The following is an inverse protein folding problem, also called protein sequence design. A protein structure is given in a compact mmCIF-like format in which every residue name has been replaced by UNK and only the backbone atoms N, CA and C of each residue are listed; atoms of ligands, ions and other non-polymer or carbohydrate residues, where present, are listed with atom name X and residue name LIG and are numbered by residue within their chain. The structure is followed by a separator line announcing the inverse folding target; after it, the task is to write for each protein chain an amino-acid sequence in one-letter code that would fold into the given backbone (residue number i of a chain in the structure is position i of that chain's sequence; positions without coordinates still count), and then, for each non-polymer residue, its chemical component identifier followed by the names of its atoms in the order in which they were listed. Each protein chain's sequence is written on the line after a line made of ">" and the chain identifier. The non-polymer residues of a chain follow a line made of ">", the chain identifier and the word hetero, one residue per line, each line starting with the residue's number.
data_IF_337605475378
#
_entry.id   IF_337605475378
#
_cell.length_a   1.000
_cell.length_b   1.000
_cell.length_c   1.000
_cell.angle_alpha   90.00
_cell.angle_beta   90.00
_cell.angle_gamma   90.00
#
_symmetry.space_group_name_H-M   'P 1'
#
loop_
_entity.id
_entity.type
_entity.pdbx_description
1 polymer ?
#
# COMPACT_ATOMS: atom_id res chain seq x y z
N UNK A 1 29.22 -0.65 16.49
CA UNK A 1 28.18 -0.93 15.95
C UNK A 1 27.18 -0.95 16.82
N UNK A 2 26.37 -0.16 16.46
CA UNK A 2 24.68 0.45 17.36
C UNK A 2 23.77 -0.90 17.08
N UNK A 3 23.26 -0.94 18.02
CA UNK A 3 21.77 -1.93 17.87
C UNK A 3 20.91 -1.51 16.74
N UNK A 4 20.35 -0.30 16.73
CA UNK A 4 19.60 0.62 16.02
C UNK A 4 19.98 0.12 14.28
N UNK A 5 21.05 0.39 14.00
CA UNK A 5 21.99 0.25 12.31
C UNK A 5 21.80 -1.72 12.26
N UNK A 6 21.85 -2.28 13.17
CA UNK A 6 21.82 -3.94 13.25
C UNK A 6 20.02 -3.99 12.78
N UNK A 7 19.50 -3.28 13.58
CA UNK A 7 18.41 -3.52 13.40
C UNK A 7 17.25 -3.18 11.95
N UNK A 8 18.17 -2.03 11.73
CA UNK A 8 17.89 -1.66 10.22
C UNK A 8 18.51 -2.72 9.11
N UNK A 9 19.18 -2.87 9.20
CA UNK A 9 20.26 -3.50 8.39
C UNK A 9 18.83 -4.84 8.03
N UNK A 10 19.01 -5.33 9.34
CA UNK A 10 17.85 -6.85 9.33
C UNK A 10 16.58 -6.80 8.55
N UNK A 11 16.14 -5.38 8.87
CA UNK A 11 14.43 -5.59 8.44
C UNK A 11 14.42 -4.64 7.08
N UNK A 12 15.78 -3.96 6.27
CA UNK A 12 15.75 -3.85 5.19
C UNK A 12 16.39 -5.23 4.54
N UNK A 13 16.94 -6.33 4.68
CA UNK A 13 17.31 -7.05 3.87
C UNK A 13 16.29 -8.34 3.97
N UNK A 14 15.33 -8.40 4.73
CA UNK A 14 13.63 -9.11 5.37
C UNK A 14 12.77 -7.98 4.40
N UNK A 15 12.87 -7.05 4.18
CA UNK A 15 12.01 -6.53 2.87
C UNK A 15 12.51 -6.53 0.89
N UNK A 16 13.94 -6.35 1.15
CA UNK A 16 14.39 -6.95 -0.24
C UNK A 16 14.38 -8.25 -0.52
N UNK A 17 13.65 -9.12 0.46
CA UNK A 17 13.76 -10.76 0.11
C UNK A 17 12.26 -10.51 0.03
N UNK A 18 11.13 -10.17 0.34
CA UNK A 18 9.93 -10.13 0.23
C UNK A 18 8.94 -9.03 -1.37
N UNK A 19 9.96 -7.87 -1.29
CA UNK A 19 9.27 -6.93 -2.04
C UNK A 19 10.53 -6.43 -3.41
N UNK A 20 11.77 -6.67 -3.27
CA UNK A 20 12.86 -6.92 -3.94
C UNK A 20 13.44 -5.66 -3.76
N UNK A 21 13.48 -4.59 -2.83
CA UNK A 21 14.24 -3.53 -2.20
C UNK A 21 14.25 -2.97 -0.73
N UNK A 22 14.89 -2.26 -0.41
CA UNK A 22 14.79 -2.12 1.05
C UNK A 22 13.71 -0.17 1.14
N UNK A 23 12.60 -0.80 1.79
CA UNK A 23 11.56 0.39 1.74
C UNK A 23 12.55 1.79 2.59
N UNK A 24 12.67 3.24 1.93
CA UNK A 24 12.92 4.14 2.71
C UNK A 24 12.63 4.36 4.01
N UNK A 25 11.57 3.85 3.78
CA UNK A 25 10.78 4.43 5.74
C UNK A 25 11.15 3.62 6.85
N UNK A 26 11.83 2.32 6.34
CA UNK A 26 12.55 1.11 7.17
C UNK A 26 13.84 2.21 8.69
N UNK A 27 14.53 3.17 8.26
CA UNK A 27 15.10 4.03 9.15
C UNK A 27 14.35 4.41 10.04
N UNK A 28 12.71 4.89 9.38
CA UNK A 28 12.55 6.06 10.45
C UNK A 28 11.23 5.15 11.37
N UNK A 29 10.84 3.91 10.78
CA UNK A 29 9.83 2.86 11.73
C UNK A 29 10.69 2.75 12.81
N UNK A 30 12.13 2.12 12.48
CA UNK A 30 13.18 2.19 13.69
C UNK A 30 13.39 3.24 14.60
N UNK A 31 13.77 4.45 14.15
CA UNK A 31 14.08 5.53 15.21
C UNK A 31 12.85 5.62 15.85
N UNK A 32 11.51 5.84 15.32
CA UNK A 32 10.75 6.16 15.89
C UNK A 32 9.88 5.03 16.93
N UNK A 33 10.57 3.82 16.56
CA UNK A 33 9.46 2.56 17.99
C UNK A 33 10.65 2.23 18.93
N UNK A 34 12.11 2.42 18.46
CA UNK A 34 13.27 1.45 18.76
C UNK A 34 13.41 0.36 18.29
N UNK A 35 14.73 0.08 18.70
CA UNK A 35 15.12 -1.09 17.58
C UNK A 35 14.49 -2.29 18.43
N UNK A 36 14.10 -3.29 19.65
CA UNK A 36 13.69 -3.99 19.86
C UNK A 36 12.14 -4.44 19.57
N UNK A 37 11.47 -2.80 19.75
CA UNK A 37 10.10 -2.52 19.63
C UNK A 37 9.46 -3.18 18.11
N UNK A 38 10.69 -2.32 17.14
CA UNK A 38 10.00 -2.11 15.53
C UNK A 38 10.00 -3.35 15.22
N UNK A 39 11.25 -4.70 15.43
CA UNK A 39 11.42 -5.77 15.45
C UNK A 39 9.90 -6.84 15.83
N UNK A 40 9.68 -6.26 16.83
CA UNK A 40 8.51 -6.95 17.26
C UNK A 40 6.99 -6.22 16.91
N UNK A 41 7.19 -5.20 16.25
CA UNK A 41 5.93 -4.42 15.62
C UNK A 41 6.06 -5.60 14.15
N UNK A 42 7.12 -5.14 13.56
CA UNK A 42 7.02 -6.34 12.47
C UNK A 42 6.75 -7.74 11.92
N UNK A 43 7.23 -8.70 13.30
CA UNK A 43 6.90 -10.01 13.94
C UNK A 43 5.35 -9.75 14.14
N UNK A 44 4.77 -8.87 14.45
CA UNK A 44 3.35 -8.82 15.12
C UNK A 44 2.39 -9.02 13.34
N UNK A 45 2.56 -8.02 13.06
CA UNK A 45 1.99 -7.38 11.59
C UNK A 45 2.20 -7.64 10.57
N UNK A 46 3.25 -8.00 10.20
CA UNK A 46 3.69 -9.27 8.75
C UNK A 46 2.91 -10.54 8.59
N UNK A 47 2.81 -11.34 9.46
CA UNK A 47 2.20 -12.44 9.20
C UNK A 47 0.98 -12.37 8.95
N UNK A 48 0.05 -11.43 9.70
CA UNK A 48 -1.15 -11.15 9.39
C UNK A 48 -1.30 -10.23 8.15
N UNK A 49 -0.67 -9.49 7.83
CA UNK A 49 -0.33 -8.92 6.54
C UNK A 49 -0.36 -10.21 5.25
N UNK A 50 0.33 -10.94 5.31
CA UNK A 50 1.21 -12.13 4.60
C UNK A 50 -0.51 -13.09 3.96
N UNK A 51 -1.16 -13.18 5.81
CA UNK A 51 -2.31 -13.81 5.62
C UNK A 51 -3.51 -13.04 4.53
N UNK A 52 -3.06 -12.15 5.24
CA UNK A 52 -4.44 -10.80 4.22
C UNK A 52 -4.52 -11.46 2.68
N UNK A 53 -3.32 -11.38 2.45
CA UNK A 53 -3.16 -10.80 1.21
C UNK A 53 -3.68 -12.42 0.44
N UNK A 54 -3.24 -13.85 1.40
CA UNK A 54 -3.48 -14.84 0.78
C UNK A 54 -4.66 -14.69 0.35
N UNK A 55 -5.69 -14.63 1.94
CA UNK A 55 -7.11 -15.00 1.86
C UNK A 55 -7.96 -14.13 1.06
N UNK A 56 -7.39 -12.58 1.17
CA UNK A 56 -8.72 -11.22 -0.11
C UNK A 56 -8.29 -11.62 -0.82
N UNK A 57 -7.16 -11.58 -1.33
CA UNK A 57 -6.29 -11.37 -2.75
C UNK A 57 -5.19 -10.19 -2.43
N UNK A 58 -4.48 -9.90 -2.92
CA UNK A 58 -2.87 -9.07 -3.37
C UNK A 58 -4.12 -7.76 -4.05
N UNK A 59 -4.89 -7.71 -4.65
CA UNK A 59 -5.26 -6.42 -5.78
C UNK A 59 -6.05 -5.88 -4.29
N UNK A 60 -7.30 -6.93 -4.03
CA UNK A 60 -7.68 -6.00 -2.63
C UNK A 60 -7.18 -5.54 -1.28
N UNK A 61 -6.15 -6.46 -0.83
CA UNK A 61 -5.59 -6.00 0.15
C UNK A 61 -4.60 -4.60 -0.16
N UNK A 62 -4.11 -4.19 -1.26
CA UNK A 62 -3.11 -2.87 -2.20
C UNK A 62 -4.07 -1.83 -2.04
N UNK A 63 -5.64 -2.18 -2.63
CA UNK A 63 -6.44 -1.05 -2.78
C UNK A 63 -7.14 -1.05 -1.68
N UNK A 64 -7.08 -1.85 -0.51
CA UNK A 64 -7.27 -1.01 1.21
C UNK A 64 -6.58 -0.30 1.46
N UNK A 65 -5.15 -0.39 1.08
CA UNK A 65 -4.20 -0.16 1.49
C UNK A 65 -3.88 1.26 1.05
N UNK A 66 -4.48 1.40 -0.09
CA UNK A 66 -4.43 2.62 -0.87
C UNK A 66 -5.49 3.65 0.22
N UNK A 67 -6.88 2.92 -0.18
CA UNK A 67 -8.19 3.63 0.28
C UNK A 67 -7.63 4.54 2.17
N UNK A 68 -6.76 3.50 2.74
CA UNK A 68 -6.59 3.77 4.25
C UNK A 68 -5.60 4.87 4.42
N UNK A 69 -4.16 4.69 3.22
CA UNK A 69 -3.11 5.57 2.96
C UNK A 69 -3.82 7.36 2.78
N UNK A 70 -4.64 7.41 1.87
CA UNK A 70 -4.93 8.31 1.47
C UNK A 70 -5.96 9.40 2.41
N UNK A 71 -6.51 8.28 2.82
CA UNK A 71 -7.58 9.12 4.17
C UNK A 71 -6.53 9.70 5.10
N UNK A 72 -5.48 8.82 5.52
CA UNK A 72 -4.29 9.68 6.57
C UNK A 72 -3.29 10.28 6.09
N UNK A 73 -3.72 10.88 4.62
CA UNK A 73 -2.50 11.82 3.90
C UNK A 73 -1.50 11.39 3.84
N UNK A 74 -1.25 10.34 3.67
CA UNK A 74 -0.31 9.49 3.51
C UNK A 74 0.38 9.57 2.05
N UNK A 75 0.99 10.22 1.66
CA UNK A 75 1.66 10.00 -0.49
C UNK A 75 2.59 8.47 -0.22
N UNK A 76 3.52 8.75 0.54
CA UNK A 76 4.29 7.32 0.27
C UNK A 76 3.84 6.29 0.34
N UNK A 77 3.17 5.88 1.22
CA UNK A 77 2.09 4.50 1.47
C UNK A 77 1.07 4.61 0.14
N UNK A 78 0.23 5.76 -0.04
CA UNK A 78 -0.34 5.41 -0.73
C UNK A 78 0.10 5.37 -2.44
N UNK A 79 1.14 5.76 -3.05
CA UNK A 79 1.91 5.77 -3.94
C UNK A 79 2.49 4.30 -4.02
N UNK A 80 3.23 3.81 -2.78
CA UNK A 80 3.47 2.67 -2.64
C UNK A 80 2.58 1.21 -2.73
N UNK A 81 1.49 1.52 -2.42
CA UNK A 81 0.52 0.52 -2.86
C UNK A 81 -0.28 0.80 -3.87
N UNK A 82 -0.60 1.82 -4.41
CA UNK A 82 -0.94 1.80 -5.76
C UNK A 82 -0.32 1.54 -7.02
N UNK A 83 0.81 1.67 -6.79
CA UNK A 83 2.23 1.10 -7.52
C UNK A 83 1.99 -0.68 -8.00
N UNK A 84 1.92 -1.14 -6.58
CA UNK A 84 1.71 -2.55 -6.63
C UNK A 84 0.24 -2.75 -7.17
N UNK A 85 -0.70 -1.94 -7.14
CA UNK A 85 -2.07 -2.45 -7.66
C UNK A 85 -1.57 -2.33 -9.01
N UNK A 86 -1.35 -1.54 -9.52
CA UNK A 86 -0.76 -1.50 -11.06
C UNK A 86 -0.55 -2.23 -11.77
N UNK A 87 0.72 -2.67 -11.15
CA UNK A 87 1.88 -4.13 -11.44
C UNK A 87 1.14 -5.67 -11.15
N UNK A 88 -0.18 -5.81 -10.11
CA UNK A 88 -0.71 -6.60 -9.83
C UNK A 88 -1.87 -6.70 -11.36
N UNK A 89 -2.46 -5.39 -11.40
CA UNK A 89 -3.87 -5.36 -12.93
C UNK A 89 -3.02 -5.69 -14.11
N UNK A 90 -1.85 -4.92 -14.14
CA UNK A 90 -1.36 -5.22 -15.70
C UNK A 90 -0.90 -6.54 -15.61
N UNK A 91 -0.36 -7.39 -14.95
CA UNK A 91 0.16 -9.16 -14.94
C UNK A 91 -1.12 -9.83 -15.23
N UNK A 92 -2.67 -9.44 -14.40
CA UNK A 92 -3.73 -10.45 -14.40
C UNK A 92 -4.57 -9.79 -15.86
N UNK A 93 -4.32 -8.87 -15.95
CA UNK A 93 -5.57 -7.97 -17.36
C UNK A 93 -5.02 -7.92 -18.79
N UNK A 94 -3.56 -8.05 -18.67
CA UNK A 94 -2.57 -7.61 -19.84
C UNK A 94 -2.58 -6.39 -20.16
N UNK A 95 -3.56 -5.56 -19.61
CA UNK A 95 -3.38 -3.74 -19.96
C UNK A 95 -3.21 -2.74 -18.87
N UNK A 96 -2.69 -1.47 -18.80
CA UNK A 96 -2.93 -0.86 -17.77
C UNK A 96 -3.98 -0.55 -16.79
N UNK A 97 -3.99 -0.24 -15.75
CA UNK A 97 -4.72 0.27 -14.67
C UNK A 97 -5.35 1.93 -15.36
N UNK A 98 -6.94 2.39 -14.68
CA UNK A 98 -6.99 3.65 -15.64
C UNK A 98 -5.81 4.95 -15.24
N UNK A 99 -5.52 4.72 -13.75
CA UNK A 99 -4.97 6.30 -13.78
C UNK A 99 -3.83 5.38 -12.81
N UNK A 100 -2.48 6.57 -13.27
CA UNK A 100 -1.36 5.76 -12.77
C UNK A 100 -0.97 6.17 -10.77
N UNK A 101 -0.13 5.42 -10.08
CA UNK A 101 0.16 5.71 -8.65
C UNK A 101 0.37 7.22 -8.52
N UNK A 102 1.26 7.63 -9.54
CA UNK A 102 1.78 8.98 -9.26
C UNK A 102 -0.03 9.94 -8.81
N UNK A 103 -0.74 9.96 -9.83
CA UNK A 103 -1.84 10.70 -9.55
C UNK A 103 -2.60 10.16 -8.74
N UNK A 104 -2.81 8.79 -8.43
CA UNK A 104 -3.63 8.25 -7.20
C UNK A 104 -3.04 9.13 -5.75
N UNK A 105 -2.11 9.25 -5.92
CA UNK A 105 -1.44 9.35 -4.68
C UNK A 105 -1.47 10.98 -4.69
N UNK A 106 -1.94 11.78 -5.10
CA UNK A 106 -2.09 13.25 -4.84
C UNK A 106 -3.43 13.29 -4.32
N UNK A 107 -4.73 12.32 -4.47
CA UNK A 107 -5.59 12.33 -3.40
C UNK A 107 -5.81 12.71 -2.36
N UNK A 108 -4.30 12.98 -1.00
CA UNK A 108 -4.39 12.52 -0.24
C UNK A 108 -5.12 13.41 0.34
N UNK A 109 -5.63 14.85 0.02
CA UNK A 109 -6.72 16.02 0.50
C UNK A 109 -7.84 16.07 0.02
N UNK A 110 -8.19 15.09 -0.68
CA UNK A 110 -9.37 14.87 -1.00
C UNK A 110 -10.44 14.77 -0.10
N UNK A 111 -11.74 15.61 0.00
CA UNK A 111 -12.59 15.39 1.48
C UNK A 111 -13.16 13.62 1.19
N UNK A 112 -13.91 13.23 2.10
CA UNK A 112 -13.75 11.55 2.33
C UNK A 112 -14.46 11.09 1.24
N UNK A 113 -15.87 12.16 0.82
CA UNK A 113 -16.80 11.47 0.16
C UNK A 113 -16.58 11.68 -1.10
N UNK A 114 -15.57 12.37 -1.04
CA UNK A 114 -14.79 12.78 -2.66
C UNK A 114 -13.95 11.74 -3.26
N UNK A 115 -12.86 11.30 -2.26
CA UNK A 115 -11.97 10.50 -2.20
C UNK A 115 -12.84 9.15 -2.45
N UNK A 116 -14.26 8.77 -1.62
CA UNK A 116 -14.75 7.04 -2.03
C UNK A 116 -15.58 7.45 -3.94
N UNK A 117 -16.09 8.79 -3.87
CA UNK A 117 -16.27 8.74 -5.16
C UNK A 117 -15.19 8.39 -6.61
N UNK A 118 -14.55 9.11 -6.28
CA UNK A 118 -12.68 8.97 -6.97
C UNK A 118 -12.40 7.83 -6.95
N UNK A 119 -12.58 6.83 -6.01
CA UNK A 119 -11.83 5.51 -6.09
C UNK A 119 -12.48 4.80 -6.72
N UNK A 120 -14.30 4.41 -6.19
CA UNK A 120 -15.33 4.09 -7.02
C UNK A 120 -15.30 4.02 -8.21
N UNK A 121 -15.21 5.62 -9.04
CA UNK A 121 -14.52 5.90 -10.64
C UNK A 121 -13.86 5.15 -11.23
N UNK A 122 -12.75 4.85 -10.89
CA UNK A 122 -11.68 4.49 -11.20
C UNK A 122 -11.79 3.14 -11.28
N UNK A 123 -12.52 2.23 -10.48
CA UNK A 123 -12.71 0.73 -10.17
C UNK A 123 -13.68 0.48 -11.13
N UNK A 124 -14.36 1.24 -11.16
CA UNK A 124 -15.61 0.86 -12.20
C UNK A 124 -15.07 0.92 -14.23
N UNK A 125 -14.30 1.78 -14.28
CA UNK A 125 -13.54 2.22 -15.21
C UNK A 125 -12.66 0.76 -15.50
N UNK A 126 -12.06 0.54 -14.33
CA UNK A 126 -11.56 -0.64 -14.47
C UNK A 126 -12.12 -1.82 -14.60
N UNK A 127 -13.06 -2.13 -14.70
CA UNK A 127 -13.77 -3.13 -14.36
C UNK A 127 -13.86 -4.11 -13.33
N UNK A 128 -13.48 -3.06 -12.03
CA UNK A 128 -13.71 -3.62 -10.71
C UNK A 128 -14.76 -3.25 -9.77
N UNK A 129 -15.77 -3.48 -10.23
CA UNK A 129 -16.98 -3.21 -10.18
C UNK A 129 -17.15 -3.95 -8.34
N UNK A 130 -16.93 -5.11 -8.41
CA UNK A 130 -17.03 -5.44 -6.60
C UNK A 130 -16.10 -4.99 -5.84
N UNK A 131 -14.93 -4.10 -6.25
CA UNK A 131 -14.20 -4.04 -5.32
C UNK A 131 -14.64 -2.14 -4.74
N UNK A 132 -15.60 -2.09 -5.36
CA UNK A 132 -16.59 -0.24 -5.01
C UNK A 132 -16.61 -0.58 -3.34
N UNK A 133 -17.48 -1.70 -3.62
CA UNK A 133 -17.75 -2.04 -1.85
C UNK A 133 -17.03 -2.03 -0.78
N UNK A 134 -16.07 -2.68 -1.07
CA UNK A 134 -14.51 -2.63 -0.56
C UNK A 134 -14.38 -1.50 -0.40
N UNK A 135 -13.85 -0.55 -0.99
CA UNK A 135 -13.26 0.91 -0.82
C UNK A 135 -14.60 1.39 0.25
N UNK A 136 -15.63 1.55 -0.06
CA UNK A 136 -16.68 2.31 0.78
C UNK A 136 -16.54 1.61 2.35
N UNK A 137 -16.14 0.46 2.52
CA UNK A 137 -16.00 -0.64 3.59
C UNK A 137 -14.89 -0.47 4.65
N UNK A 138 -13.89 -0.17 3.60
CA UNK A 138 -12.55 0.33 3.82
C UNK A 138 -12.60 1.61 5.01
N UNK A 139 -12.88 2.47 3.62
CA UNK A 139 -12.92 3.94 4.86
C UNK A 139 -13.95 4.14 5.73
N UNK A 140 -14.82 3.29 5.69
CA UNK A 140 -15.91 3.07 6.60
C UNK A 140 -14.99 2.83 8.11
N UNK A 141 -14.07 1.77 7.85
CA UNK A 141 -13.54 1.32 9.03
C UNK A 141 -12.31 2.03 9.31
N UNK A 142 -11.70 2.88 8.29
CA UNK A 142 -10.91 3.96 8.85
C UNK A 142 -11.29 5.39 9.76
N UNK A 143 -12.07 5.35 9.55
CA UNK A 143 -13.22 6.47 10.14
C UNK A 143 -13.95 5.85 11.35
N UNK A 144 -13.28 4.48 11.72
CA UNK A 144 -13.73 3.91 13.39
C UNK A 144 -14.96 2.86 13.36
N UNK A 145 -15.95 2.82 11.53
CA UNK A 145 -16.90 2.01 12.23
C UNK A 145 -16.11 0.12 12.50
N UNK A 146 -17.37 -0.53 13.35
CA UNK A 146 -16.55 -1.35 13.78
C UNK A 146 -16.48 -2.56 12.52
N UNK A 147 -16.14 -3.74 12.03
CA UNK A 147 -15.75 -4.77 11.76
C UNK A 147 -16.77 -5.49 12.14
N UNK A 148 -17.88 -6.25 10.98
CA UNK A 148 -18.96 -6.95 11.25
C UNK A 148 -18.81 -8.50 10.77
N UNK A 149 -17.87 -9.18 10.05
CA UNK A 149 -17.17 -10.11 9.62
C UNK A 149 -15.21 -10.46 9.61
N UNK A 150 -14.84 -11.48 9.48
CA UNK A 150 -14.16 -11.80 9.40
C UNK A 150 -12.98 -10.96 8.31
N UNK A 151 -13.38 -10.80 6.98
CA UNK A 151 -12.74 -10.10 6.22
C UNK A 151 -12.68 -8.57 6.69
N UNK A 152 -13.56 -8.33 7.27
CA UNK A 152 -13.96 -6.60 8.08
C UNK A 152 -12.77 -6.84 9.18
N UNK A 153 -12.42 -7.64 9.51
CA UNK A 153 -11.74 -7.45 10.38
C UNK A 153 -10.38 -7.43 10.42
N UNK A 154 -9.71 -8.39 8.77
CA UNK A 154 -8.49 -8.11 8.42
C UNK A 154 -8.51 -6.88 7.98
N UNK A 155 -9.24 -6.20 7.20
CA UNK A 155 -9.38 -4.46 6.76
C UNK A 155 -8.66 -3.76 8.35
N UNK A 156 -9.58 -4.06 8.83
CA UNK A 156 -9.36 -3.11 10.46
C UNK A 156 -7.96 -3.51 10.83
N UNK A 157 -7.87 -4.43 11.03
CA UNK A 157 -5.95 -5.16 11.10
C UNK A 157 -5.14 -3.93 10.08
N UNK A 158 -5.84 -4.11 8.72
CA UNK A 158 -4.55 -3.12 8.02
C UNK A 158 -4.80 -1.64 8.14
N UNK A 159 -6.00 -1.24 8.76
CA UNK A 159 -6.27 -0.18 9.23
C UNK A 159 -5.36 0.64 10.64
N UNK A 160 -5.26 -0.28 11.82
CA UNK A 160 -4.14 -0.25 12.78
C UNK A 160 -3.08 -0.37 12.25
N UNK A 161 -2.19 -0.98 11.61
CA UNK A 161 -0.97 -1.60 10.84
C UNK A 161 -0.70 -0.34 9.97
N UNK A 162 -1.43 0.10 9.20
CA UNK A 162 -0.88 1.41 8.19
C UNK A 162 -0.94 2.50 9.05
N UNK A 163 -2.28 3.05 9.78
CA UNK A 163 -2.70 3.78 10.40
C UNK A 163 -1.21 4.24 11.71
N UNK A 164 -0.24 3.39 11.78
CA UNK A 164 0.89 3.89 12.63
C UNK A 164 2.13 4.18 11.10
N UNK A 165 2.21 3.21 10.44
CA UNK A 165 3.31 3.82 9.17
C UNK A 165 2.98 5.11 8.43
N UNK A 166 1.43 4.81 8.73
CA UNK A 166 1.62 6.56 7.67
C UNK A 166 1.89 7.85 8.25
N UNK A 167 1.54 7.58 9.95
CA UNK A 167 1.69 8.87 11.06
C UNK A 167 3.47 9.05 10.96
N UNK A 168 4.08 7.81 10.97
CA UNK A 168 5.74 7.84 10.89
C UNK A 168 6.12 8.54 9.42
N UNK A 169 5.46 8.22 8.52
CA UNK A 169 5.98 8.27 6.69
C UNK A 169 5.35 10.23 6.42
N UNK A 170 4.05 10.40 6.98
CA UNK A 170 4.28 11.77 7.53
C UNK A 170 4.72 12.93 8.06
N UNK A 171 5.18 11.97 9.41
CA UNK A 171 5.99 13.17 10.23
C UNK A 171 7.48 12.89 9.65
N UNK A 172 7.87 12.06 8.68
CA UNK A 172 9.41 12.08 8.79
C UNK A 172 9.47 12.37 7.00
N UNK A 173 8.30 12.83 6.70
CA UNK A 173 8.20 13.28 4.96
C UNK A 173 9.06 12.69 4.18
N UNK A 174 8.75 11.56 4.27
CA UNK A 174 9.40 10.05 3.42
C UNK A 174 9.15 9.87 1.84
N UNK A 175 9.56 10.36 1.03
CA UNK A 175 9.47 10.00 -0.89
C UNK A 175 8.94 9.08 -1.00
N UNK A 176 7.71 8.89 -1.96
CA UNK A 176 7.60 7.56 -2.64
C UNK A 176 8.58 7.04 -3.25
N UNK A 177 8.94 5.53 -3.07
CA UNK A 177 9.58 4.71 -3.36
C UNK A 177 9.44 3.43 -4.48
N UNK A 178 9.68 1.93 -4.36
CA UNK A 178 8.72 1.15 -5.50
C UNK A 178 7.34 0.58 -4.50
N UNK A 179 7.02 -0.60 -5.01
CA UNK A 179 5.46 -1.12 -4.89
C UNK A 179 6.02 -2.17 -3.99
N UNK A 180 5.26 -2.39 -2.64
CA UNK A 180 5.40 -2.83 -1.75
C UNK A 180 4.66 -4.09 -1.75
N UNK A 181 4.81 -5.22 -2.72
CA UNK A 181 4.43 -6.51 -2.94
C UNK A 181 5.45 -7.18 -3.57
N UNK A 182 6.02 -8.74 -3.76
CA UNK A 182 6.27 -9.69 -4.40
C UNK A 182 6.43 -9.09 -6.12
N UNK A 183 5.02 -8.65 -6.47
CA UNK A 183 5.38 -8.48 -8.06
C UNK A 183 6.21 -7.51 -8.75
N UNK A 184 6.96 -6.62 -7.46
CA UNK A 184 7.80 -5.43 -8.27
C UNK A 184 9.37 -6.28 -8.29
N UNK A 185 9.34 -7.19 -8.02
CA UNK A 185 10.85 -8.17 -8.23
C UNK A 185 10.77 -8.14 -9.60
N UNK A 186 9.66 -8.49 -9.78
CA UNK A 186 9.50 -8.35 -11.82
C UNK A 186 10.27 -7.80 -12.85
N UNK A 187 11.32 -7.26 -13.36
CA UNK A 187 11.81 -6.79 -13.78
C UNK A 187 11.33 -6.75 -15.31
N UNK A 188 10.84 -7.42 -15.98
CA UNK A 188 9.89 -7.90 -17.25
C UNK A 188 8.55 -7.42 -17.48
N UNK A 189 7.64 -7.42 -16.36
CA UNK A 189 6.69 -6.43 -15.91
C UNK A 189 6.28 -4.97 -15.79
N UNK A 190 7.74 -4.62 -14.65
CA UNK A 190 7.98 -3.10 -14.87
C UNK A 190 8.70 -2.53 -15.68
N UNK A 191 9.27 -3.40 -16.85
CA UNK A 191 9.53 -2.63 -17.98
C UNK A 191 8.42 -2.19 -19.09
N UNK A 192 7.44 -3.65 -18.91
CA UNK A 192 6.74 -3.28 -19.81
C UNK A 192 5.27 -2.23 -19.49
N UNK A 193 5.25 -1.89 -18.28
CA UNK A 193 4.55 -1.23 -17.40
C UNK A 193 4.73 0.48 -17.90
N UNK A 194 6.44 0.56 -18.41
CA UNK A 194 7.01 1.94 -18.15
C UNK A 194 7.19 1.81 -19.77
N UNK A 195 6.90 0.87 -20.77
CA UNK A 195 6.61 1.47 -22.27
C UNK A 195 5.24 1.33 -22.44
N UNK A 196 4.20 1.06 -22.21
CA UNK A 196 2.89 1.10 -21.99
C UNK A 196 2.30 2.65 -21.44
N UNK A 197 2.89 2.51 -20.51
CA UNK A 197 3.04 3.72 -20.44
C UNK A 197 3.30 5.45 -20.83
N UNK A 198 4.58 5.10 -21.49
CA UNK A 198 5.15 6.08 -22.08
C UNK A 198 4.49 6.19 -23.54
N UNK A 199 3.66 5.19 -24.65
CA UNK A 199 2.98 4.80 -25.17
C UNK A 199 1.43 5.31 -25.22
N UNK A 200 1.05 5.63 -23.84
CA UNK A 200 -0.15 6.26 -23.60
C UNK A 200 -0.08 8.15 -23.69
N UNK A 201 0.91 8.61 -23.71
CA UNK A 201 1.61 9.76 -23.10
C UNK A 201 1.35 10.51 -21.84
N UNK A 202 1.25 9.61 -20.76
CA UNK A 202 1.79 9.50 -19.11
C UNK A 202 2.89 9.49 -18.86
N UNK A 203 3.58 10.44 -19.08
CA UNK A 203 4.99 10.06 -18.37
C UNK A 203 5.14 10.88 -17.34
#
# INVERSE_FOLDING_TARGET
>A
MSLEWLVIRLLESMCRMLWGFAPRMIPHIVRRLGPGRSVFWFAANMPRLLLTMHVLGPLRTHLAAVAISLHNGCTYCAYGHAFALELIYLRDRGHLFPVDARTIATWQDMAPRALARRLRHVLEDAGLHAETLWVDRTLALAAGSRPVDRDEARIAHLVRMLGRMNRIAVEAGVEPDEAQNPVNKNAGLKLRYAQLRAASGEA
#
